data_IF_725194318454
#
_entry.id   IF_725194318454
#
_cell.length_a   1.000
_cell.length_b   1.000
_cell.length_c   1.000
_cell.angle_alpha   90.00
_cell.angle_beta   90.00
_cell.angle_gamma   90.00
#
_symmetry.space_group_name_H-M   'P 1'
#
loop_
_entity.id
_entity.type
_entity.pdbx_description
1 polymer ?
#
# COMPACT_ATOMS: atom_id res chain seq x y z
N UNK A 1 6.48 -9.01 1.05
CA UNK A 1 6.51 -8.11 0.46
C UNK A 1 7.90 -7.21 0.66
N UNK A 2 8.81 -5.93 -0.29
CA UNK A 2 9.31 -5.28 0.18
C UNK A 2 9.17 -4.08 0.80
N UNK A 3 9.38 -3.61 1.76
CA UNK A 3 9.73 -2.52 2.13
C UNK A 3 9.74 -0.82 1.77
N UNK A 4 8.83 -0.52 1.88
CA UNK A 4 8.48 0.84 0.89
C UNK A 4 9.80 1.76 2.06
N UNK A 5 10.25 2.85 0.72
CA UNK A 5 10.83 3.81 1.75
C UNK A 5 10.54 5.23 1.72
N UNK A 6 10.68 6.22 2.03
CA UNK A 6 10.36 7.52 2.72
C UNK A 6 9.62 8.07 1.17
N UNK A 7 10.50 7.89 0.18
CA UNK A 7 10.48 8.69 -1.07
C UNK A 7 9.00 8.35 -1.83
N UNK A 8 8.78 7.05 -1.32
CA UNK A 8 7.58 6.09 -2.28
C UNK A 8 6.41 6.56 -1.47
N UNK A 9 6.68 6.66 0.23
CA UNK A 9 5.44 7.04 0.66
C UNK A 9 4.74 8.41 0.43
N UNK A 10 5.99 9.41 0.59
CA UNK A 10 5.55 10.22 0.03
C UNK A 10 4.67 10.27 -1.43
N UNK A 11 5.31 9.82 -2.60
CA UNK A 11 4.28 9.43 -4.15
C UNK A 11 3.25 9.31 -3.68
N UNK A 12 3.08 8.13 -2.90
CA UNK A 12 1.60 7.66 -2.65
C UNK A 12 0.37 8.80 -2.02
N UNK A 13 1.32 9.44 -0.83
CA UNK A 13 0.69 10.60 -0.74
C UNK A 13 0.18 11.68 -1.60
N UNK A 14 0.69 12.01 -2.34
CA UNK A 14 0.52 13.12 -3.68
C UNK A 14 -0.17 12.50 -4.57
N UNK A 15 -0.49 10.87 -4.68
CA UNK A 15 -1.42 10.09 -5.41
C UNK A 15 -2.84 10.16 -4.99
N UNK A 16 -3.21 10.78 -3.85
CA UNK A 16 -3.95 10.73 -2.96
C UNK A 16 -4.68 12.27 -2.37
N UNK A 17 -3.71 13.13 -2.55
CA UNK A 17 -3.53 14.33 -2.65
C UNK A 17 -3.38 15.23 -1.03
N UNK A 18 -2.79 14.33 -0.90
CA UNK A 18 -2.23 14.32 0.99
C UNK A 18 -0.38 14.88 0.31
N UNK A 19 -0.13 15.76 0.92
CA UNK A 19 0.95 16.10 1.40
C UNK A 19 1.56 16.03 3.12
N UNK A 20 2.26 14.92 3.15
CA UNK A 20 2.94 14.75 4.24
C UNK A 20 4.47 14.99 4.38
N UNK A 21 5.00 15.82 5.66
CA UNK A 21 5.93 16.20 5.71
C UNK A 21 6.31 15.44 7.21
N UNK A 22 7.93 15.26 7.71
CA UNK A 22 8.59 15.18 8.41
C UNK A 22 7.97 15.81 10.10
N UNK A 23 7.76 15.24 10.82
CA UNK A 23 8.06 13.74 11.63
C UNK A 23 7.04 12.36 11.07
N UNK A 24 5.34 13.36 10.99
CA UNK A 24 4.71 12.38 10.27
C UNK A 24 5.00 11.60 9.17
N UNK A 25 5.74 11.97 8.26
CA UNK A 25 6.19 11.21 7.02
C UNK A 25 6.82 9.79 7.11
N UNK A 26 8.03 10.28 8.72
CA UNK A 26 8.58 8.93 9.24
C UNK A 26 7.29 8.00 9.76
N UNK A 27 6.76 8.54 10.41
CA UNK A 27 5.86 7.34 11.10
C UNK A 27 5.11 6.49 10.33
N UNK A 28 4.49 7.31 8.92
CA UNK A 28 3.61 6.85 7.82
C UNK A 28 4.13 5.59 7.31
N UNK A 29 5.33 5.68 7.07
CA UNK A 29 6.65 4.69 6.34
C UNK A 29 6.42 4.08 7.45
N UNK A 30 6.59 3.81 8.55
CA UNK A 30 6.62 2.53 9.52
C UNK A 30 5.29 1.66 9.66
N UNK A 31 3.93 2.43 9.58
CA UNK A 31 2.73 2.18 9.87
C UNK A 31 2.56 0.97 8.14
N UNK A 32 3.47 1.79 7.36
CA UNK A 32 2.84 1.21 6.29
C UNK A 32 3.66 0.10 5.92
N UNK A 33 4.82 -0.04 6.43
CA UNK A 33 5.67 -1.58 6.37
C UNK A 33 5.29 -2.64 7.22
N UNK A 34 4.78 -1.84 8.53
CA UNK A 34 4.23 -3.29 9.40
C UNK A 34 2.83 -4.11 8.78
N UNK A 35 1.82 -2.77 7.99
CA UNK A 35 1.01 -3.71 7.48
C UNK A 35 1.13 -4.39 6.03
N UNK A 36 2.24 -3.72 5.96
CA UNK A 36 3.26 -4.93 4.51
C UNK A 36 3.41 -6.12 4.84
N UNK A 37 4.13 -6.38 6.47
CA UNK A 37 4.31 -7.49 6.80
C UNK A 37 3.22 -8.22 7.38
N UNK A 38 2.33 -7.86 7.62
CA UNK A 38 0.83 -8.55 7.80
C UNK A 38 0.37 -8.93 6.84
N UNK A 39 0.46 -8.24 6.03
CA UNK A 39 -0.55 -8.54 4.60
C UNK A 39 0.39 -9.94 4.12
N UNK A 40 1.40 -9.76 3.60
CA UNK A 40 2.67 -10.80 3.62
C UNK A 40 2.24 -12.11 4.55
N UNK A 41 1.85 -12.44 5.57
CA UNK A 41 1.83 -13.19 6.52
C UNK A 41 0.26 -13.67 6.08
N UNK A 42 -0.51 -13.45 5.43
CA UNK A 42 -1.78 -13.69 5.19
C UNK A 42 -1.75 -15.06 4.28
N UNK A 43 -1.15 -14.97 3.39
CA UNK A 43 -0.72 -15.62 2.24
C UNK A 43 -1.76 -16.93 2.04
N UNK A 44 -2.93 -16.53 1.82
CA UNK A 44 -4.16 -17.74 1.53
C UNK A 44 -3.34 -18.92 0.33
N UNK A 45 -4.32 -20.48 0.85
CA UNK A 45 -3.46 -21.05 -0.70
C UNK A 45 -4.43 -20.72 -1.88
N UNK A 46 -4.02 -21.25 -2.91
CA UNK A 46 -4.56 -20.93 -4.32
C UNK A 46 -4.42 -19.46 -4.73
N UNK A 47 -3.89 -18.76 -4.09
CA UNK A 47 -3.93 -17.15 -4.45
C UNK A 47 -3.30 -17.19 -5.71
N UNK A 48 -2.48 -18.07 -6.43
CA UNK A 48 -1.74 -18.12 -7.43
C UNK A 48 -2.59 -18.60 -8.53
N UNK A 49 -3.58 -19.44 -8.00
CA UNK A 49 -4.73 -20.41 -9.14
C UNK A 49 -5.84 -19.51 -9.52
N UNK A 50 -6.31 -18.18 -8.78
CA UNK A 50 -7.50 -17.63 -9.07
C UNK A 50 -7.04 -16.20 -9.65
N UNK A 51 -7.83 -16.23 -10.95
CA UNK A 51 -7.62 -14.64 -11.72
C UNK A 51 -8.25 -13.42 -11.02
N UNK A 52 -8.08 -12.02 -10.97
CA UNK A 52 -8.38 -11.38 -10.32
C UNK A 52 -9.52 -10.49 -11.32
N UNK A 53 -10.71 -10.31 -10.39
CA UNK A 53 -12.16 -9.97 -11.28
C UNK A 53 -11.83 -8.17 -11.17
N UNK A 54 -11.92 -7.94 -12.68
CA UNK A 54 -12.13 -6.69 -12.88
C UNK A 54 -12.83 -5.63 -12.04
N UNK A 55 -12.27 -4.65 -12.37
CA UNK A 55 -13.40 -3.66 -11.01
C UNK A 55 -13.79 -2.93 -12.09
N UNK A 56 -15.24 -2.88 -12.31
CA UNK A 56 -15.95 -2.09 -13.25
C UNK A 56 -16.58 -1.03 -12.81
N UNK A 57 -15.48 0.26 -12.71
CA UNK A 57 -16.15 1.38 -12.19
C UNK A 57 -17.65 1.84 -12.80
N UNK A 58 -18.47 2.23 -12.19
CA UNK A 58 -19.82 2.96 -12.66
C UNK A 58 -19.29 4.61 -13.44
N UNK A 59 -20.43 4.88 -14.24
CA UNK A 59 -19.87 5.84 -15.40
C UNK A 59 -19.80 7.01 -14.02
N UNK A 60 -18.96 7.89 -14.18
CA UNK A 60 -19.19 9.30 -13.40
C UNK A 60 -20.95 10.47 -13.72
#
# INVERSE_FOLDING_TARGET
MADLTKDEVRGLGHAVGLEIQDPELTEVTYNLNALLEALDAINPPGLAEVEALPIILPPK
#
